data_IF_714032394467
#
_entry.id   IF_714032394467
#
_cell.length_a   1.000
_cell.length_b   1.000
_cell.length_c   1.000
_cell.angle_alpha   90.00
_cell.angle_beta   90.00
_cell.angle_gamma   90.00
#
_symmetry.space_group_name_H-M   'P 1'
#
loop_
_entity.id
_entity.type
_entity.pdbx_description
1 polymer ?
#
# COMPACT_ATOMS: atom_id res chain seq x y z
N UNK A 1 -17.53 7.65 -12.83
CA UNK A 1 -16.12 7.44 -11.82
C UNK A 1 -16.91 6.85 -10.53
N UNK A 2 -16.13 5.92 -10.75
CA UNK A 2 -16.41 4.99 -9.07
C UNK A 2 -16.26 5.70 -7.76
N UNK A 3 -17.30 6.25 -7.21
CA UNK A 3 -16.83 6.98 -5.70
C UNK A 3 -17.12 5.76 -4.96
N UNK A 4 -16.26 6.25 -3.96
CA UNK A 4 -16.15 4.95 -2.68
C UNK A 4 -16.69 5.76 -1.43
N UNK A 5 -18.00 5.44 -1.02
CA UNK A 5 -19.06 6.41 -0.31
C UNK A 5 -18.80 5.90 1.15
N UNK A 6 -17.82 4.87 1.55
CA UNK A 6 -17.32 4.55 2.53
C UNK A 6 -16.02 6.03 3.24
N UNK A 7 -15.45 6.22 1.86
CA UNK A 7 -14.28 7.56 2.05
C UNK A 7 -15.26 9.01 2.43
N UNK A 8 -16.33 9.05 1.65
CA UNK A 8 -16.84 10.19 2.32
C UNK A 8 -17.75 10.51 3.75
N UNK A 9 -18.30 9.12 4.16
CA UNK A 9 -19.15 8.79 5.05
C UNK A 9 -18.14 9.00 6.26
N UNK A 10 -16.89 8.33 6.31
CA UNK A 10 -15.77 8.61 7.13
C UNK A 10 -14.51 8.93 7.09
N UNK A 11 -15.35 10.55 6.46
CA UNK A 11 -13.98 11.47 5.66
C UNK A 11 -12.84 12.27 6.63
N UNK A 12 -13.69 12.00 8.24
CA UNK A 12 -12.98 12.60 9.59
C UNK A 12 -11.94 11.56 10.03
N UNK A 13 -12.24 10.21 9.67
CA UNK A 13 -11.03 9.31 10.20
C UNK A 13 -10.30 8.84 8.73
N UNK A 14 -10.40 8.93 7.59
CA UNK A 14 -9.65 8.97 6.59
C UNK A 14 -9.02 10.37 6.26
N UNK A 15 -9.21 11.54 6.57
CA UNK A 15 -8.50 12.31 6.78
C UNK A 15 -7.37 12.17 7.88
N UNK A 16 -7.07 11.37 9.10
CA UNK A 16 -5.87 11.42 9.67
C UNK A 16 -5.14 10.51 9.25
N UNK A 17 -6.05 9.35 8.52
CA UNK A 17 -4.82 8.52 7.84
C UNK A 17 -4.01 9.07 6.47
N UNK A 18 -4.81 10.40 6.33
CA UNK A 18 -3.87 11.12 5.33
C UNK A 18 -2.67 12.08 6.10
N UNK A 19 -2.72 12.44 7.06
CA UNK A 19 -1.88 13.27 7.42
C UNK A 19 -1.30 12.77 8.53
N UNK A 20 -1.56 12.23 9.17
CA UNK A 20 -0.53 12.21 10.32
C UNK A 20 0.16 10.88 10.25
N UNK A 21 1.12 10.70 10.90
CA UNK A 21 2.30 9.88 10.75
C UNK A 21 1.93 8.17 10.68
N UNK A 22 2.35 7.42 9.98
CA UNK A 22 2.33 6.12 10.62
C UNK A 22 3.57 5.06 10.56
N UNK A 23 4.03 4.04 11.53
CA UNK A 23 4.92 3.13 11.22
C UNK A 23 5.02 1.63 11.01
N UNK A 24 5.95 1.01 10.09
CA UNK A 24 6.18 0.16 9.66
C UNK A 24 6.69 -0.96 10.65
N UNK A 25 5.89 -2.30 10.90
CA UNK A 25 6.32 -2.39 11.95
C UNK A 25 7.70 -3.82 11.95
N UNK A 26 7.78 -3.35 10.41
CA UNK A 26 9.03 -4.29 10.38
C UNK A 26 9.99 -3.51 8.78
N UNK A 27 10.93 -3.93 9.44
CA UNK A 27 12.40 -3.32 8.47
C UNK A 27 12.57 -3.42 6.95
N UNK A 28 12.33 -5.36 6.96
CA UNK A 28 11.71 -5.91 5.85
C UNK A 28 10.78 -6.34 4.89
N UNK A 29 10.42 -6.14 4.18
CA UNK A 29 8.87 -7.52 3.20
C UNK A 29 9.22 -7.47 2.59
N UNK A 30 9.71 -9.44 3.17
CA UNK A 30 9.62 -10.30 1.95
C UNK A 30 8.66 -10.67 1.45
N UNK A 31 9.05 -10.74 -0.25
CA UNK A 31 7.58 -10.70 -1.38
C UNK A 31 7.62 -11.66 -2.05
N UNK A 32 6.96 -12.78 -1.92
CA UNK A 32 7.13 -14.51 -1.73
C UNK A 32 6.00 -15.16 -3.01
N UNK A 33 6.16 -16.04 -3.43
CA UNK A 33 4.98 -16.60 -3.96
C UNK A 33 4.22 -17.13 -2.98
N UNK A 34 2.72 -16.81 -3.63
CA UNK A 34 1.84 -16.82 -2.93
C UNK A 34 0.57 -17.99 -3.57
N UNK A 35 0.49 -19.75 -2.68
CA UNK A 35 -0.07 -20.43 -3.57
C UNK A 35 -1.59 -19.97 -4.10
N UNK A 36 -1.69 -19.95 -5.58
CA UNK A 36 -2.80 -19.77 -6.37
C UNK A 36 -3.02 -18.40 -7.16
N UNK A 37 -1.77 -17.70 -7.01
CA UNK A 37 -1.82 -16.72 -7.71
C UNK A 37 -0.35 -16.75 -8.74
N UNK A 38 -0.72 -17.15 -9.77
CA UNK A 38 0.76 -17.11 -10.96
C UNK A 38 0.85 -16.02 -11.29
N UNK A 39 0.12 -15.05 -11.44
CA UNK A 39 0.31 -13.68 -11.61
C UNK A 39 1.22 -12.78 -10.72
N UNK A 40 1.34 -12.51 -9.30
CA UNK A 40 1.77 -11.99 -8.92
C UNK A 40 2.51 -12.78 -7.57
N UNK A 41 3.81 -12.23 -7.04
CA UNK A 41 4.35 -12.26 -5.88
C UNK A 41 3.51 -11.53 -5.05
N UNK A 42 3.76 -11.57 -3.41
CA UNK A 42 3.10 -10.52 -2.45
C UNK A 42 3.96 -11.09 -1.67
N UNK A 43 3.99 -9.28 -0.87
CA UNK A 43 4.04 -9.79 0.72
C UNK A 43 3.47 -8.30 1.28
N UNK A 44 3.56 -8.76 2.43
CA UNK A 44 2.24 -7.74 3.37
C UNK A 44 2.94 -7.68 4.75
N UNK A 45 2.87 -6.36 5.61
CA UNK A 45 3.26 -6.13 6.71
C UNK A 45 2.15 -4.85 7.60
N UNK A 46 2.42 -4.91 9.15
CA UNK A 46 1.52 -4.26 9.41
C UNK A 46 2.24 -2.74 9.62
N UNK A 47 1.26 -2.17 9.51
CA UNK A 47 1.34 -0.58 9.94
C UNK A 47 0.78 -0.14 11.15
N UNK A 48 1.57 0.19 12.28
CA UNK A 48 0.97 1.34 13.05
C UNK A 48 0.40 2.88 12.78
N UNK A 49 -0.39 2.92 13.74
CA UNK A 49 -1.01 4.76 13.25
C UNK A 49 -0.30 5.34 14.31
N UNK A 50 -0.03 6.50 14.68
CA UNK A 50 0.41 7.61 15.71
C UNK A 50 -0.78 7.57 16.59
N UNK A 51 -1.94 8.43 16.23
CA UNK A 51 -3.34 8.03 16.96
C UNK A 51 -4.48 7.26 16.80
N UNK A 52 -4.72 6.50 16.14
CA UNK A 52 -5.63 4.99 15.51
C UNK A 52 -5.07 3.88 16.39
N UNK A 53 -5.98 3.51 16.72
CA UNK A 53 -6.04 1.65 16.99
C UNK A 53 -6.54 1.14 15.83
N UNK A 54 -6.08 1.31 14.61
CA UNK A 54 -6.86 0.61 13.48
C UNK A 54 -6.08 -0.55 12.76
N UNK A 55 -6.53 -1.30 12.20
CA UNK A 55 -5.53 -2.61 11.26
C UNK A 55 -5.22 -1.77 10.03
N UNK A 56 -3.88 -1.60 9.82
CA UNK A 56 -3.60 -0.76 8.72
C UNK A 56 -2.26 -1.72 8.25
N UNK A 57 -2.14 -2.21 6.95
CA UNK A 57 -1.38 -2.84 6.56
C UNK A 57 -1.08 -2.70 5.21
N UNK A 58 0.33 -2.84 4.55
CA UNK A 58 1.35 -2.54 4.10
C UNK A 58 1.00 -3.65 2.86
N UNK A 59 0.71 -3.61 1.87
CA UNK A 59 0.77 -4.94 0.59
C UNK A 59 1.71 -4.49 -0.77
N UNK A 60 2.70 -5.21 -0.83
CA UNK A 60 3.33 -5.28 -2.00
C UNK A 60 2.94 -6.45 -3.01
N UNK A 61 2.63 -6.05 -4.06
CA UNK A 61 2.66 -7.28 -5.03
C UNK A 61 3.58 -6.68 -6.53
N UNK A 62 4.39 -7.63 -7.15
CA UNK A 62 5.73 -7.77 -7.62
C UNK A 62 4.92 -8.62 -8.91
N UNK A 63 4.89 -8.41 -10.36
CA UNK A 63 4.63 -9.49 -11.30
C UNK A 63 5.38 -10.73 -11.56
N UNK A 64 5.03 -11.79 -11.19
CA UNK A 64 6.05 -13.30 -11.49
C UNK A 64 7.03 -12.75 -12.18
N UNK A 65 6.48 -12.29 -13.50
CA UNK A 65 7.59 -12.52 -15.24
C UNK A 65 8.24 -10.90 -15.06
N UNK A 66 8.05 -10.20 -14.58
CA UNK A 66 8.20 -8.46 -14.89
C UNK A 66 8.28 -7.84 -13.40
N UNK A 67 9.59 -7.79 -12.89
CA UNK A 67 9.48 -6.92 -11.96
C UNK A 67 9.86 -5.57 -11.59
N UNK A 68 9.51 -5.12 -12.88
CA UNK A 68 9.15 -3.59 -12.91
C UNK A 68 7.75 -3.61 -12.49
N UNK A 69 7.24 -3.85 -13.17
CA UNK A 69 5.61 -4.03 -12.52
C UNK A 69 5.49 -4.38 -11.10
N UNK A 70 5.36 -3.70 -10.01
CA UNK A 70 5.01 -3.46 -8.72
C UNK A 70 3.75 -2.27 -8.89
N UNK A 71 3.15 -2.83 -7.10
CA UNK A 71 2.12 -2.09 -6.93
C UNK A 71 2.80 -1.91 -5.08
N UNK A 72 1.78 -0.73 -4.41
CA UNK A 72 2.56 -0.52 -3.17
C UNK A 72 0.90 -0.11 -2.66
N UNK A 73 0.24 -0.78 -1.32
CA UNK A 73 -1.08 -0.85 -1.08
C UNK A 73 -1.64 -0.14 0.13
N UNK A 74 -1.21 0.38 0.95
CA UNK A 74 -2.57 1.12 2.39
C UNK A 74 -3.36 0.87 2.39
N UNK A 75 -3.89 -0.65 3.14
CA UNK A 75 -5.27 -0.96 3.20
C UNK A 75 -5.67 -0.65 4.96
N UNK A 76 -7.03 -0.08 5.02
CA UNK A 76 -7.69 -0.14 6.49
C UNK A 76 -9.17 -1.04 6.42
N UNK A 77 -9.48 -2.11 6.92
CA UNK A 77 -10.57 -2.61 6.89
C UNK A 77 -11.63 -1.66 7.59
N UNK A 78 -11.53 -1.23 8.54
CA UNK A 78 -12.17 -0.19 8.80
C UNK A 78 -12.54 1.21 8.46
N UNK A 79 -11.51 1.38 7.10
CA UNK A 79 -12.08 2.30 6.30
C UNK A 79 -13.03 1.92 5.19
N UNK A 80 -12.35 0.75 4.56
CA UNK A 80 -12.92 0.30 3.26
C UNK A 80 -11.98 -1.16 3.28
N UNK A 81 -12.70 -1.77 1.98
CA UNK A 81 -11.88 -3.36 1.33
C UNK A 81 -10.76 -2.58 0.18
N UNK A 82 -11.17 -1.61 -0.19
CA UNK A 82 -10.38 -0.67 -1.04
C UNK A 82 -8.73 -0.23 -0.20
N UNK A 83 -7.94 -0.04 -1.28
CA UNK A 83 -6.84 0.62 -0.69
C UNK A 83 -7.04 1.67 -0.64
N UNK A 84 -6.70 2.71 0.50
CA UNK A 84 -6.73 3.99 0.69
C UNK A 84 -5.82 5.31 0.09
N UNK A 85 -4.56 4.33 0.24
CA UNK A 85 -3.23 4.74 -1.13
C UNK A 85 -2.48 3.58 -1.60
N UNK A 86 -2.60 4.51 -2.99
CA UNK A 86 -1.70 3.02 -4.14
C UNK A 86 -0.79 3.43 -4.81
N UNK A 87 -0.05 3.49 -4.77
CA UNK A 87 1.00 3.18 -6.46
C UNK A 87 1.55 2.36 -7.23
N UNK A 88 1.30 2.74 -8.19
CA UNK A 88 1.84 1.71 -9.46
C UNK A 88 2.99 2.29 -9.97
N UNK A 89 3.48 1.22 -10.05
CA UNK A 89 5.23 1.26 -11.12
C UNK A 89 4.72 1.79 -12.42
N UNK A 90 4.03 0.69 -12.69
CA UNK A 90 3.81 0.55 -14.82
C UNK A 90 2.39 0.02 -14.66
N UNK A 91 2.09 0.09 -16.34
CA UNK A 91 1.03 -0.46 -16.34
C UNK A 91 -0.25 0.67 -17.06
N UNK A 92 -1.73 0.49 -16.54
CA UNK A 92 -2.87 0.95 -16.98
C UNK A 92 -2.38 2.56 -16.61
N UNK A 93 -2.75 3.64 -17.63
CA UNK A 93 -2.76 4.63 -17.30
C UNK A 93 -4.34 5.28 -16.75
N UNK A 94 -4.43 6.15 -15.40
CA UNK A 94 -5.32 6.54 -14.97
C UNK A 94 -5.91 7.62 -15.54
N UNK A 95 -7.82 7.97 -15.76
CA UNK A 95 -8.29 9.68 -15.78
C UNK A 95 -9.01 10.26 -14.51
N UNK A 96 -8.30 11.25 -14.40
CA UNK A 96 -9.23 12.36 -13.34
C UNK A 96 -10.22 12.55 -14.51
N UNK A 97 -11.46 12.45 -14.45
CA UNK A 97 -12.17 12.48 -14.56
C UNK A 97 -13.06 14.18 -14.53
N UNK A 98 -12.16 15.06 -14.37
CA UNK A 98 -12.60 16.46 -13.49
C UNK A 98 -12.90 17.63 -14.62
N UNK A 99 -13.72 18.08 -14.59
CA UNK A 99 -13.96 19.33 -15.93
C UNK A 99 -13.48 20.47 -15.89
N UNK A 100 -12.60 20.71 -14.70
CA UNK A 100 -12.16 21.58 -13.86
C UNK A 100 -10.41 21.50 -14.60
N UNK A 101 -10.41 19.72 -14.41
CA UNK A 101 -8.91 19.76 -15.26
C UNK A 101 -8.80 20.01 -16.64
N UNK A 102 -7.62 20.49 -17.41
CA UNK A 102 -7.62 20.30 -18.81
C UNK A 102 -7.34 19.04 -19.69
N UNK A 103 -7.90 18.74 -20.44
CA UNK A 103 -8.47 17.03 -20.81
C UNK A 103 -6.90 16.49 -21.12
N UNK A 104 -6.16 17.28 -21.77
CA UNK A 104 -4.27 16.52 -21.64
C UNK A 104 -3.83 16.35 -20.46
N UNK A 105 -4.78 17.01 -19.76
CA UNK A 105 -3.49 16.81 -18.00
C UNK A 105 -4.85 16.01 -17.26
N UNK A 106 -5.96 15.91 -17.68
CA UNK A 106 -6.80 14.00 -17.11
C UNK A 106 -6.21 13.10 -17.21
N UNK A 107 -5.63 12.69 -17.96
CA UNK A 107 -4.53 11.53 -18.31
C UNK A 107 -2.92 11.32 -17.60
N UNK A 108 -3.41 10.76 -16.65
CA UNK A 108 -2.23 10.22 -15.56
C UNK A 108 -1.56 8.69 -15.98
N UNK A 109 -0.01 9.05 -16.50
CA UNK A 109 0.27 7.84 -16.75
C UNK A 109 1.38 7.35 -15.59
N UNK A 110 1.65 6.15 -15.79
CA UNK A 110 2.49 5.62 -14.81
C UNK A 110 3.98 6.64 -14.40
N UNK A 111 4.83 6.09 -13.48
CA UNK A 111 4.48 5.63 -12.26
C UNK A 111 3.58 6.81 -11.62
N UNK A 112 2.43 6.11 -10.68
CA UNK A 112 1.85 7.21 -10.30
C UNK A 112 1.22 6.48 -8.77
N UNK A 113 0.74 7.59 -8.45
CA UNK A 113 0.21 7.31 -6.66
C UNK A 113 -1.49 7.94 -6.73
N UNK A 114 -2.37 6.88 -6.25
CA UNK A 114 -3.77 7.21 -6.01
C UNK A 114 -3.95 7.23 -4.41
N UNK A 115 -4.98 8.06 -4.42
CA UNK A 115 -5.88 8.47 -3.17
C UNK A 115 -7.23 8.93 -3.75
N UNK A 116 -8.03 9.16 -2.25
CA UNK A 116 -9.70 9.48 -2.38
C UNK A 116 -9.51 10.96 -2.14
N UNK A 117 -10.17 11.68 -2.96
CA UNK A 117 -10.63 13.20 -2.25
C UNK A 117 -11.39 13.40 -1.29
N UNK A 118 -12.32 14.42 -0.66
CA UNK A 118 -13.47 14.56 0.23
C UNK A 118 -14.98 14.19 -0.17
N UNK A 119 -14.95 13.73 -1.25
CA UNK A 119 -16.19 13.13 -2.00
C UNK A 119 -16.39 11.62 -2.25
N UNK A 120 -14.86 10.94 -2.02
CA UNK A 120 -14.44 9.96 -2.26
C UNK A 120 -14.40 8.82 -3.16
N UNK A 121 -13.98 10.34 -4.41
CA UNK A 121 -12.95 10.09 -5.81
C UNK A 121 -12.11 9.37 -5.59
N UNK A 122 -11.63 8.53 -6.28
CA UNK A 122 -10.27 8.16 -6.79
C UNK A 122 -9.45 9.58 -7.71
N UNK A 123 -8.54 9.98 -6.79
CA UNK A 123 -7.79 11.10 -7.95
C UNK A 123 -6.22 10.42 -7.30
N UNK A 124 -5.55 10.54 -9.01
CA UNK A 124 -4.47 10.06 -9.24
C UNK A 124 -3.55 10.76 -9.64
N UNK A 125 -2.05 11.00 -9.47
CA UNK A 125 -1.47 12.14 -9.82
C UNK A 125 0.11 10.84 -10.30
N UNK A 126 0.50 11.66 -11.49
CA UNK A 126 1.89 11.28 -11.68
C UNK A 126 3.18 11.33 -10.08
N UNK A 127 4.08 10.29 -9.90
CA UNK A 127 5.17 11.06 -8.98
C UNK A 127 6.58 10.58 -10.05
N UNK A 128 6.54 11.44 -10.52
CA UNK A 128 7.96 11.82 -11.25
C UNK A 128 9.01 11.25 -10.58
N UNK A 129 9.54 11.42 -9.51
CA UNK A 129 10.86 11.11 -8.94
C UNK A 129 10.85 9.06 -8.69
N UNK A 130 9.94 8.47 -9.01
CA UNK A 130 9.70 7.27 -8.95
C UNK A 130 10.20 6.37 -10.10
N UNK A 131 11.06 5.10 -9.83
CA UNK A 131 11.81 4.69 -11.06
C UNK A 131 11.64 2.95 -10.93
N UNK A 132 12.10 2.10 -11.72
CA UNK A 132 11.39 0.60 -12.04
C UNK A 132 11.90 -0.09 -10.70
N UNK A 133 12.81 1.01 -9.95
CA UNK A 133 13.63 0.22 -8.88
C UNK A 133 12.59 -0.14 -7.61
N UNK A 134 12.35 -0.91 -6.92
CA UNK A 134 11.03 -0.87 -5.97
C UNK A 134 11.62 -0.71 -4.64
N UNK A 135 12.68 0.01 -4.10
CA UNK A 135 12.95 0.19 -3.21
C UNK A 135 13.18 1.61 -3.13
N UNK A 136 13.92 2.08 -4.56
CA UNK A 136 13.99 3.54 -4.26
C UNK A 136 12.16 3.84 -4.73
N UNK A 137 11.55 3.54 -5.08
CA UNK A 137 9.82 3.77 -5.12
C UNK A 137 9.54 3.66 -3.80
N UNK A 138 9.88 2.77 -3.00
CA UNK A 138 9.32 2.83 -1.58
C UNK A 138 9.69 3.83 -0.96
N UNK A 139 10.29 3.82 -0.67
CA UNK A 139 10.79 5.44 -0.43
C UNK A 139 10.12 6.60 -0.84
N UNK A 140 9.72 6.47 -1.71
CA UNK A 140 8.95 8.08 -2.66
C UNK A 140 7.07 7.55 -1.77
N UNK A 141 7.04 6.60 -2.08
CA UNK A 141 5.77 5.58 -1.85
C UNK A 141 5.72 6.74 0.07
N UNK A 142 6.55 6.12 1.02
CA UNK A 142 6.50 6.20 2.27
C UNK A 142 6.62 7.29 2.92
N UNK A 143 7.35 8.63 1.83
CA UNK A 143 7.18 10.10 2.11
C UNK A 143 6.30 10.56 1.80
N UNK A 144 5.31 10.32 0.87
CA UNK A 144 3.74 10.82 0.11
C UNK A 144 2.85 10.13 1.27
N UNK A 145 3.12 8.63 1.43
CA UNK A 145 2.29 8.39 2.69
C UNK A 145 2.72 8.94 3.99
N UNK A 146 3.33 9.52 4.62
CA UNK A 146 3.85 9.84 5.73
C UNK A 146 4.03 8.42 6.75
N UNK A 147 4.53 7.32 6.05
CA UNK A 147 5.18 6.13 6.55
C UNK A 147 6.67 5.97 6.97
N UNK A 148 7.13 5.65 8.00
CA UNK A 148 8.13 5.20 8.58
C UNK A 148 8.72 4.06 8.71
N UNK A 149 9.72 3.64 9.05
CA UNK A 149 10.36 2.37 9.62
C UNK A 149 10.21 2.63 11.24
N UNK A 150 11.31 3.75 11.48
CA UNK A 150 12.43 4.29 12.54
C UNK A 150 12.50 5.86 11.94
N UNK A 151 12.55 6.82 12.31
CA UNK A 151 13.29 8.16 12.09
C UNK A 151 12.87 8.75 10.05
N UNK A 152 14.11 8.79 9.66
CA UNK A 152 13.92 8.78 8.13
C UNK A 152 14.22 7.44 7.62
N UNK A 153 13.96 6.59 8.35
CA UNK A 153 14.49 4.99 7.64
C UNK A 153 12.97 4.98 7.28
N UNK A 154 13.51 3.89 5.77
CA UNK A 154 12.08 3.33 5.18
C UNK A 154 12.18 1.44 5.28
N UNK A 155 11.40 1.11 5.24
CA UNK A 155 11.06 -0.71 5.06
C UNK A 155 12.23 -1.07 3.74
N UNK A 156 12.89 -2.00 3.62
CA UNK A 156 13.19 -2.58 2.52
C UNK A 156 12.63 -4.10 1.89
N UNK A 157 12.37 -3.54 0.36
CA UNK A 157 11.28 -5.02 -0.52
C UNK A 157 12.77 -6.04 -0.92
N UNK A 158 11.83 -7.37 -0.63
CA UNK A 158 12.75 -7.89 -0.79
C UNK A 158 12.23 -8.96 -2.00
N UNK A 159 12.30 -9.47 -2.91
CA UNK A 159 11.80 -10.19 -3.43
C UNK A 159 12.48 -11.30 -4.13
N UNK A 160 11.66 -12.45 -3.68
CA UNK A 160 12.37 -13.67 -3.27
C UNK A 160 11.21 -15.01 -4.09
N UNK A 161 11.16 -15.07 -5.34
CA UNK A 161 10.57 -15.82 -6.37
C UNK A 161 10.39 -17.17 -6.11
N UNK A 162 11.17 -17.71 -5.61
CA UNK A 162 11.29 -18.96 -5.30
C UNK A 162 11.51 -19.38 -3.61
N UNK A 163 11.26 -18.44 -2.60
CA UNK A 163 11.03 -19.00 -1.61
C UNK A 163 9.19 -19.07 -1.17
N UNK A 164 9.19 -19.71 -0.76
CA UNK A 164 7.87 -20.07 0.53
C UNK A 164 7.44 -18.96 1.75
N UNK A 165 6.35 -19.08 1.49
CA UNK A 165 5.51 -18.05 2.72
C UNK A 165 6.28 -18.61 3.88
N UNK A 166 6.77 -18.47 5.23
CA UNK A 166 6.64 -18.65 6.21
C UNK A 166 5.55 -17.96 6.89
N UNK A 167 4.54 -18.92 7.01
CA UNK A 167 3.28 -18.99 8.51
C UNK A 167 3.81 -19.17 9.03
N UNK A 168 4.72 -18.33 10.19
CA UNK A 168 5.05 -18.78 11.55
C UNK A 168 3.76 -17.97 12.66
N UNK A 169 2.69 -19.05 12.66
CA UNK A 169 1.53 -18.88 13.68
C UNK A 169 2.53 -18.39 14.66
N UNK A 170 2.31 -17.59 15.96
CA UNK A 170 2.58 -17.62 17.15
C UNK A 170 1.97 -17.73 18.04
N UNK A 171 0.91 -18.95 18.19
CA UNK A 171 0.18 -20.06 18.62
C UNK A 171 1.17 -20.59 19.78
N UNK A 172 1.60 -20.40 20.44
CA UNK A 172 2.56 -21.14 21.62
C UNK A 172 1.26 -22.75 21.71
N UNK A 173 1.92 -24.00 21.39
CA UNK A 173 1.35 -25.10 21.24
C UNK A 173 1.01 -25.54 22.89
N UNK A 174 1.81 -24.78 23.80
CA UNK A 174 1.10 -25.17 25.11
C UNK A 174 0.14 -24.13 25.87
N UNK A 175 -0.43 -23.47 24.90
CA UNK A 175 -1.32 -22.21 25.40
C UNK A 175 -2.25 -22.77 26.46
N UNK A 176 -2.63 -24.32 26.56
CA UNK A 176 -3.67 -25.15 27.26
C UNK A 176 -2.96 -26.06 28.13
N UNK A 177 -1.76 -25.82 27.99
CA UNK A 177 -1.06 -26.84 29.45
C UNK A 177 -1.26 -25.84 30.99
N UNK A 178 -2.36 -26.52 32.03
CA UNK A 178 -2.12 -25.84 32.65
C UNK A 178 -1.22 -26.63 33.71
N UNK A 179 -0.15 -26.05 33.83
CA UNK A 179 0.70 -26.72 35.02
C UNK A 179 0.06 -26.99 36.58
N UNK A 180 -0.43 -27.75 36.58
CA UNK A 180 -0.76 -28.21 38.39
C UNK A 180 0.20 -28.18 39.41
#
# INVERSE_FOLDING_TARGET
MSVVPAIRSKYGFYRKLLREHKYVLRDTVDVVKLAGNPTFLEGKTFVSHIDLDAEITLAIRVKSNDHDFFRFELRCHELSDEPFFQFQSDGCTHRNADESIPLAQQRITTPHFSQYNQQGTNFTYKMEEATAEINHSMVYFCQEAKLNLRDDEFPVIRVLPNALPLHVTQKDPNSTVLFL
#
